data_IF_185687959302
#
_entry.id   IF_185687959302
#
_cell.length_a   1.000
_cell.length_b   1.000
_cell.length_c   1.000
_cell.angle_alpha   90.00
_cell.angle_beta   90.00
_cell.angle_gamma   90.00
#
_symmetry.space_group_name_H-M   'P 1'
#
loop_
_entity.id
_entity.type
_entity.pdbx_description
1 polymer ?
#
# COMPACT_ATOMS: atom_id res chain seq x y z
N UNK A 1 -13.12 1.92 -2.12
CA UNK A 1 -11.84 2.04 -2.79
C UNK A 1 -11.44 0.72 -3.44
N UNK A 2 -11.59 -0.37 -2.70
CA UNK A 2 -11.25 -1.70 -3.20
C UNK A 2 -9.76 -1.79 -3.52
N UNK A 3 -9.34 -2.95 -4.00
CA UNK A 3 -7.94 -3.17 -4.36
C UNK A 3 -7.61 -2.58 -5.72
N UNK A 4 -6.32 -2.41 -5.98
CA UNK A 4 -5.87 -1.85 -7.25
C UNK A 4 -4.51 -2.41 -7.65
N UNK A 5 -4.42 -2.98 -8.85
CA UNK A 5 -3.17 -3.55 -9.34
C UNK A 5 -2.06 -2.49 -9.37
N UNK A 6 -2.42 -1.28 -9.78
CA UNK A 6 -1.46 -0.18 -9.86
C UNK A 6 -1.48 0.66 -8.58
N UNK A 7 -0.45 0.52 -7.77
CA UNK A 7 -0.35 1.27 -6.53
C UNK A 7 1.10 1.52 -6.14
N UNK A 8 1.99 1.38 -7.11
CA UNK A 8 3.42 1.59 -6.88
C UNK A 8 4.05 2.40 -8.01
N UNK A 9 5.16 3.06 -7.72
CA UNK A 9 5.86 3.86 -8.71
C UNK A 9 6.52 2.99 -9.77
N UNK A 10 6.60 1.69 -9.49
CA UNK A 10 7.20 0.74 -10.43
C UNK A 10 6.14 0.12 -11.33
N UNK A 11 5.03 0.84 -11.52
CA UNK A 11 3.94 0.35 -12.36
C UNK A 11 4.23 0.63 -13.83
N UNK A 12 4.17 1.90 -14.21
CA UNK A 12 4.41 2.30 -15.59
C UNK A 12 4.89 3.75 -15.65
N UNK A 13 4.28 4.61 -14.83
CA UNK A 13 4.64 6.02 -14.80
C UNK A 13 5.31 6.38 -13.48
N UNK A 14 6.60 6.03 -13.35
CA UNK A 14 7.39 6.31 -12.15
C UNK A 14 7.69 7.79 -11.99
N UNK A 15 7.34 8.58 -13.00
CA UNK A 15 7.57 10.02 -12.96
C UNK A 15 7.01 10.63 -11.68
N UNK A 16 5.94 10.03 -11.16
CA UNK A 16 5.31 10.52 -9.93
C UNK A 16 5.30 9.42 -8.87
N UNK A 17 6.47 9.13 -8.31
CA UNK A 17 6.59 8.12 -7.27
C UNK A 17 5.81 8.52 -6.02
N UNK A 18 5.85 9.80 -5.69
CA UNK A 18 5.16 10.32 -4.52
C UNK A 18 3.67 9.98 -4.59
N UNK A 19 3.12 10.03 -5.79
CA UNK A 19 1.69 9.73 -5.99
C UNK A 19 1.43 8.23 -5.83
N UNK A 20 2.27 7.42 -6.46
CA UNK A 20 2.12 5.97 -6.38
C UNK A 20 2.28 5.47 -4.95
N UNK A 21 3.32 5.96 -4.28
CA UNK A 21 3.59 5.56 -2.89
C UNK A 21 2.46 6.03 -1.97
N UNK A 22 1.85 7.16 -2.31
CA UNK A 22 0.78 7.69 -1.50
C UNK A 22 -0.34 6.69 -1.28
N UNK A 23 -0.52 5.79 -2.24
CA UNK A 23 -1.56 4.77 -2.16
C UNK A 23 -1.19 3.70 -1.14
N UNK A 24 -0.06 3.89 -0.47
CA UNK A 24 0.41 2.94 0.53
C UNK A 24 0.56 3.61 1.89
N UNK A 25 1.30 4.72 1.92
CA UNK A 25 1.52 5.46 3.16
C UNK A 25 0.22 6.06 3.68
N UNK A 26 -0.53 6.70 2.79
CA UNK A 26 -1.80 7.32 3.16
C UNK A 26 -2.89 6.27 3.32
N UNK A 27 -2.86 5.26 2.47
CA UNK A 27 -3.86 4.19 2.52
C UNK A 27 -3.82 3.47 3.86
N UNK A 28 -2.63 3.42 4.46
CA UNK A 28 -2.45 2.76 5.74
C UNK A 28 -3.07 3.58 6.88
N UNK A 29 -2.86 4.90 6.83
CA UNK A 29 -3.39 5.79 7.84
C UNK A 29 -4.91 5.64 7.96
N UNK A 30 -5.55 5.33 6.84
CA UNK A 30 -6.99 5.15 6.82
C UNK A 30 -7.41 3.86 7.51
N UNK A 31 -6.44 2.97 7.70
CA UNK A 31 -6.69 1.69 8.35
C UNK A 31 -6.11 1.67 9.76
N UNK A 32 -5.85 2.85 10.31
CA UNK A 32 -5.29 2.97 11.64
C UNK A 32 -3.87 2.40 11.71
N UNK A 33 -3.10 2.65 10.66
CA UNK A 33 -1.72 2.16 10.58
C UNK A 33 -0.73 3.30 10.74
N UNK A 34 0.55 2.99 10.57
CA UNK A 34 1.58 3.99 10.70
C UNK A 34 2.18 4.40 9.36
N UNK A 35 2.71 3.42 8.64
CA UNK A 35 3.31 3.68 7.33
C UNK A 35 3.09 2.50 6.38
N UNK A 36 3.62 2.63 5.17
CA UNK A 36 3.46 1.57 4.19
C UNK A 36 4.33 1.79 2.96
N UNK A 37 5.10 0.77 2.60
CA UNK A 37 5.99 0.85 1.44
C UNK A 37 5.61 -0.19 0.39
N UNK A 38 5.78 0.17 -0.87
CA UNK A 38 5.45 -0.74 -1.97
C UNK A 38 6.72 -1.16 -2.72
N UNK A 39 6.77 -2.42 -3.14
CA UNK A 39 7.92 -2.94 -3.86
C UNK A 39 7.48 -3.95 -4.91
N UNK A 40 8.21 -4.01 -6.02
CA UNK A 40 7.90 -4.94 -7.09
C UNK A 40 8.15 -6.39 -6.65
N UNK A 41 7.06 -7.14 -6.53
CA UNK A 41 7.15 -8.54 -6.12
C UNK A 41 7.02 -9.47 -7.33
N UNK A 42 8.13 -10.10 -7.71
CA UNK A 42 8.14 -11.01 -8.84
C UNK A 42 7.67 -10.30 -10.11
N UNK A 43 7.96 -9.01 -10.20
CA UNK A 43 7.56 -8.24 -11.37
C UNK A 43 6.13 -7.74 -11.27
N UNK A 44 5.57 -7.80 -10.07
CA UNK A 44 4.20 -7.35 -9.85
C UNK A 44 4.15 -6.20 -8.85
N UNK A 45 3.39 -5.15 -9.17
CA UNK A 45 3.25 -3.98 -8.30
C UNK A 45 2.45 -4.29 -7.04
N UNK A 46 3.15 -4.74 -6.00
CA UNK A 46 2.50 -5.06 -4.73
C UNK A 46 2.72 -3.96 -3.70
N UNK A 47 1.65 -3.63 -2.98
CA UNK A 47 1.72 -2.59 -1.95
C UNK A 47 1.75 -3.20 -0.56
N UNK A 48 2.81 -2.92 0.18
CA UNK A 48 2.97 -3.44 1.53
C UNK A 48 2.83 -2.32 2.56
N UNK A 49 2.29 -2.67 3.73
CA UNK A 49 2.11 -1.70 4.80
C UNK A 49 2.98 -2.05 6.01
N UNK A 50 3.11 -1.10 6.93
CA UNK A 50 3.91 -1.31 8.13
C UNK A 50 3.43 -0.41 9.27
N UNK A 51 4.01 -0.61 10.45
CA UNK A 51 3.64 0.18 11.61
C UNK A 51 2.13 0.20 11.81
N UNK A 52 1.48 -0.88 11.39
CA UNK A 52 0.03 -0.99 11.52
C UNK A 52 -0.38 -1.23 12.96
N UNK A 53 -1.68 -1.24 13.23
CA UNK A 53 -2.19 -1.46 14.57
C UNK A 53 -2.84 -2.83 14.69
N UNK A 54 -3.36 -3.33 13.57
CA UNK A 54 -4.01 -4.64 13.55
C UNK A 54 -3.02 -5.73 13.19
N UNK A 55 -1.74 -5.44 13.34
CA UNK A 55 -0.70 -6.42 13.03
C UNK A 55 0.69 -5.85 13.20
N UNK A 56 0.83 -4.54 13.00
CA UNK A 56 2.13 -3.91 13.14
C UNK A 56 3.16 -4.48 12.18
N UNK A 57 2.89 -4.36 10.89
CA UNK A 57 3.81 -4.86 9.88
C UNK A 57 3.17 -4.98 8.51
N UNK A 58 3.52 -6.03 7.78
CA UNK A 58 2.97 -6.25 6.45
C UNK A 58 1.48 -6.52 6.52
N UNK A 59 0.69 -5.53 6.10
CA UNK A 59 -0.77 -5.67 6.10
C UNK A 59 -1.38 -5.04 4.86
N UNK A 60 -1.77 -5.89 3.90
CA UNK A 60 -2.39 -5.43 2.64
C UNK A 60 -3.78 -4.88 2.85
N UNK A 61 -4.18 -3.95 1.98
CA UNK A 61 -5.51 -3.34 2.06
C UNK A 61 -6.59 -4.40 2.18
N UNK A 62 -6.29 -5.61 1.71
CA UNK A 62 -7.25 -6.69 1.78
C UNK A 62 -7.40 -7.26 3.17
N UNK A 63 -6.28 -7.31 3.91
CA UNK A 63 -6.30 -7.83 5.27
C UNK A 63 -6.85 -6.80 6.25
N UNK A 64 -6.75 -5.53 5.89
CA UNK A 64 -7.23 -4.45 6.74
C UNK A 64 -8.67 -4.09 6.39
N UNK A 65 -9.28 -4.89 5.52
CA UNK A 65 -10.65 -4.66 5.10
C UNK A 65 -11.59 -4.64 6.31
N UNK A 66 -12.55 -3.72 6.29
CA UNK A 66 -13.52 -3.59 7.38
C UNK A 66 -14.95 -3.68 6.85
N UNK A 67 -15.08 -3.85 5.54
CA UNK A 67 -16.39 -3.94 4.91
C UNK A 67 -16.68 -5.37 4.45
N UNK A 68 -15.80 -6.29 4.83
CA UNK A 68 -15.98 -7.68 4.45
C UNK A 68 -15.73 -8.63 5.60
#
# INVERSE_FOLDING_TARGET
MDIDFSTCARMDVPILKKAAQGLCITSCSMQNCGTGSCKKRSGRPTCVCYRCANGGGDIPLGALIKRG
#
